data_IF_837176047046
#
_entry.id   IF_837176047046
#
_cell.length_a   1.000
_cell.length_b   1.000
_cell.length_c   1.000
_cell.angle_alpha   90.00
_cell.angle_beta   90.00
_cell.angle_gamma   90.00
#
_symmetry.space_group_name_H-M   'P 1'
#
loop_
_entity.id
_entity.type
_entity.pdbx_description
1 polymer ?
#
# COMPACT_ATOMS: atom_id res chain seq x y z
N UNK A 1 -27.77 -2.55 24.94
CA UNK A 1 -27.18 -1.37 25.27
C UNK A 1 -25.63 -1.68 24.12
N UNK A 2 -25.06 -0.99 23.22
CA UNK A 2 -23.92 -0.79 23.40
C UNK A 2 -22.76 -0.99 24.15
N UNK A 3 -21.85 -1.99 24.58
CA UNK A 3 -20.61 -1.88 25.14
C UNK A 3 -19.73 -0.89 24.71
N UNK A 4 -19.72 0.64 24.99
CA UNK A 4 -18.50 1.67 24.71
C UNK A 4 -17.44 0.62 25.05
N UNK A 5 -16.20 0.27 24.35
CA UNK A 5 -15.04 0.07 24.45
C UNK A 5 -13.90 1.39 25.14
N UNK A 6 -13.18 0.61 26.47
CA UNK A 6 -12.47 1.66 26.88
C UNK A 6 -11.79 2.13 26.01
N UNK A 7 -11.17 3.38 25.71
CA UNK A 7 -10.18 3.54 24.74
C UNK A 7 -9.45 3.47 25.37
N UNK A 8 -7.79 3.25 24.69
CA UNK A 8 -6.68 3.12 25.07
C UNK A 8 -5.84 4.38 25.43
N UNK A 9 -4.73 4.05 26.20
CA UNK A 9 -3.61 5.48 26.42
C UNK A 9 -2.33 4.89 26.32
N UNK A 10 -1.18 5.60 25.65
CA UNK A 10 0.18 5.70 25.38
C UNK A 10 0.39 4.97 26.64
N UNK A 11 0.13 5.09 27.97
CA UNK A 11 0.75 4.31 29.21
C UNK A 11 0.28 3.22 28.99
N UNK A 12 -1.01 2.62 29.42
CA UNK A 12 -1.42 1.64 28.99
C UNK A 12 -0.57 0.59 27.70
N UNK A 13 -0.49 0.66 26.43
CA UNK A 13 -0.19 -0.03 25.25
C UNK A 13 1.40 0.00 25.55
N UNK A 14 2.48 1.07 26.42
CA UNK A 14 3.90 0.84 27.01
C UNK A 14 3.94 -0.12 27.48
N UNK A 15 2.94 -0.20 28.79
CA UNK A 15 2.93 -0.98 29.97
C UNK A 15 2.72 -2.08 29.59
N UNK A 16 1.89 -2.16 28.85
CA UNK A 16 1.39 -3.73 28.32
C UNK A 16 2.54 -4.43 27.54
N UNK A 17 3.00 -5.76 28.61
CA UNK A 17 4.25 -6.67 27.66
C UNK A 17 3.49 -7.62 27.06
N UNK A 18 4.23 -8.79 26.29
CA UNK A 18 4.04 -9.88 25.61
C UNK A 18 3.62 -11.00 26.60
N UNK A 19 2.50 -11.77 26.49
CA UNK A 19 2.39 -12.86 26.98
C UNK A 19 2.66 -14.18 26.04
N UNK A 20 2.60 -15.59 26.84
CA UNK A 20 2.57 -16.81 26.00
C UNK A 20 1.42 -16.77 24.44
N UNK A 21 0.60 -15.76 25.05
CA UNK A 21 -0.37 -15.67 23.68
C UNK A 21 -0.83 -14.54 23.32
N UNK A 22 -1.20 -14.47 21.95
CA UNK A 22 -1.60 -13.39 21.39
C UNK A 22 -2.24 -11.94 22.33
N UNK A 23 -2.26 -11.24 22.44
CA UNK A 23 -3.17 -10.19 23.35
C UNK A 23 -3.53 -8.78 22.35
N UNK A 24 -4.98 -8.97 22.58
CA UNK A 24 -5.60 -7.74 21.67
C UNK A 24 -6.71 -6.81 22.23
N UNK A 25 -5.58 -5.10 22.40
CA UNK A 25 -6.33 -4.25 23.33
C UNK A 25 -7.09 -3.57 22.11
N UNK A 26 -8.31 -2.84 22.28
CA UNK A 26 -9.26 -2.41 21.46
C UNK A 26 -8.98 -1.02 22.02
N UNK A 27 -9.45 -0.28 20.80
CA UNK A 27 -9.73 0.93 21.19
C UNK A 27 -10.80 1.74 20.98
N UNK A 28 -11.79 1.02 20.34
CA UNK A 28 -13.28 1.32 19.75
C UNK A 28 -13.40 2.00 18.17
N UNK A 29 -14.13 1.67 17.65
CA UNK A 29 -14.45 2.01 16.22
C UNK A 29 -13.91 0.73 15.31
N UNK A 30 -13.56 -0.41 15.71
CA UNK A 30 -12.74 -0.98 15.26
C UNK A 30 -11.36 -1.36 15.23
N UNK A 31 -10.72 -0.65 16.16
CA UNK A 31 -9.13 -0.07 15.73
C UNK A 31 -9.14 -1.06 16.92
N UNK A 32 -7.51 -1.49 16.87
CA UNK A 32 -6.99 -3.01 17.70
C UNK A 32 -5.51 -2.82 17.58
N UNK A 33 -5.02 -2.58 18.51
CA UNK A 33 -3.69 -2.95 19.10
C UNK A 33 -3.57 -4.65 18.78
N UNK A 34 -3.07 -5.38 18.12
CA UNK A 34 -2.36 -7.00 18.23
C UNK A 34 -1.31 -6.95 19.21
N UNK A 35 -0.61 -7.80 19.98
CA UNK A 35 0.64 -7.80 20.25
C UNK A 35 1.17 -9.41 20.08
N UNK A 36 1.49 -9.72 19.21
CA UNK A 36 2.00 -10.74 18.80
C UNK A 36 3.08 -11.68 20.46
N UNK A 37 2.73 -12.90 20.69
CA UNK A 37 3.40 -14.13 21.75
C UNK A 37 4.68 -13.34 21.79
N UNK A 38 5.76 -13.66 23.19
CA UNK A 38 6.52 -13.16 23.57
C UNK A 38 7.43 -14.19 22.70
N UNK A 39 6.98 -15.67 22.56
CA UNK A 39 8.20 -16.30 21.56
C UNK A 39 8.09 -15.97 20.22
N UNK A 40 7.07 -14.97 19.62
CA UNK A 40 6.87 -14.34 18.49
C UNK A 40 7.72 -12.93 18.37
N UNK A 41 9.11 -12.44 19.30
CA UNK A 41 8.71 -11.24 19.31
C UNK A 41 8.45 -10.04 20.20
N UNK A 42 7.17 -10.57 20.51
CA UNK A 42 6.17 -9.21 21.05
C UNK A 42 6.07 -8.59 20.42
N UNK A 43 5.49 -8.50 19.05
CA UNK A 43 5.74 -6.91 18.02
C UNK A 43 4.13 -6.29 17.98
N UNK A 44 4.13 -5.53 17.76
CA UNK A 44 2.84 -4.64 18.51
C UNK A 44 2.66 -4.02 17.06
N UNK A 45 0.92 -4.24 16.65
CA UNK A 45 0.55 -4.26 15.16
C UNK A 45 -0.90 -3.09 15.44
N UNK A 46 -0.83 -2.36 14.86
CA UNK A 46 -2.06 -1.74 14.75
C UNK A 46 -3.01 -2.42 13.89
N UNK A 47 -4.61 -2.89 13.80
CA UNK A 47 -5.60 -3.44 13.02
C UNK A 47 -6.87 -2.56 13.08
N UNK A 48 -7.04 -2.53 12.00
CA UNK A 48 -8.85 -1.51 11.91
C UNK A 48 -9.66 -3.16 11.29
N UNK A 49 -10.90 -3.58 11.99
CA UNK A 49 -11.84 -4.17 11.95
C UNK A 49 -12.69 -3.21 11.39
N UNK A 50 -13.39 -3.98 9.88
CA UNK A 50 -14.52 -3.48 9.50
C UNK A 50 -15.56 -4.54 8.74
N UNK A 51 -16.91 -3.91 8.07
CA UNK A 51 -17.17 -4.94 7.20
C UNK A 51 -17.04 -4.23 5.92
N UNK A 52 -16.60 -5.37 4.82
CA UNK A 52 -16.87 -4.77 3.41
C UNK A 52 -18.21 -4.41 3.14
N UNK A 53 -18.03 -2.76 2.58
CA UNK A 53 -19.25 -2.40 1.72
C UNK A 53 -19.98 -2.97 1.10
N UNK A 54 -19.51 -3.86 0.34
CA UNK A 54 -20.53 -4.35 -0.80
C UNK A 54 -21.28 -5.97 -0.12
N UNK A 55 -20.01 -6.95 0.13
CA UNK A 55 -20.14 -8.42 0.90
C UNK A 55 -20.76 -8.45 2.29
N UNK A 56 -20.76 -7.50 2.96
CA UNK A 56 -20.99 -7.42 4.80
C UNK A 56 -19.84 -8.24 5.19
N UNK A 57 -19.07 -8.89 4.60
CA UNK A 57 -17.89 -10.15 5.49
C UNK A 57 -17.49 -9.16 5.89
N UNK A 58 -16.78 -9.29 7.30
CA UNK A 58 -15.94 -8.81 8.48
C UNK A 58 -14.40 -9.39 8.22
N UNK A 59 -13.68 -8.13 7.84
CA UNK A 59 -12.17 -8.39 7.67
C UNK A 59 -11.92 -7.25 8.68
N UNK A 60 -10.11 -7.56 8.60
CA UNK A 60 -9.12 -6.39 9.21
C UNK A 60 -8.10 -6.44 8.30
N UNK A 61 -7.58 -5.19 8.61
CA UNK A 61 -6.70 -4.93 7.56
C UNK A 61 -5.29 -4.16 8.67
N UNK A 62 -4.31 -4.41 7.98
CA UNK A 62 -3.16 -3.72 9.10
C UNK A 62 -3.09 -2.51 8.89
N UNK A 63 -2.62 -1.56 9.79
CA UNK A 63 -2.37 -0.02 9.35
C UNK A 63 -0.78 0.27 9.90
N UNK A 64 -0.12 -1.23 10.63
CA UNK A 64 1.05 -0.55 10.79
C UNK A 64 1.82 -0.95 12.11
N UNK A 65 3.27 -0.56 12.86
CA UNK A 65 4.07 -1.25 13.55
C UNK A 65 3.84 -0.16 14.87
N UNK A 66 3.58 -0.56 15.86
CA UNK A 66 4.20 0.26 17.28
C UNK A 66 5.37 0.18 17.53
N UNK A 67 6.04 1.08 17.87
CA UNK A 67 6.34 2.63 18.01
C UNK A 67 5.82 3.32 16.66
N UNK A 68 6.24 2.61 15.88
CA UNK A 68 6.19 3.82 14.07
C UNK A 68 5.41 4.74 13.96
N UNK A 69 4.02 3.64 14.30
CA UNK A 69 2.78 4.30 13.99
C UNK A 69 2.34 4.90 15.57
N UNK A 70 1.84 5.52 16.13
CA UNK A 70 1.76 6.37 17.56
C UNK A 70 -0.07 5.96 17.38
N UNK A 71 -0.13 5.75 18.53
CA UNK A 71 -2.12 6.19 18.47
C UNK A 71 -2.87 6.67 18.17
N UNK A 72 -1.99 8.05 18.26
CA UNK A 72 -2.80 8.99 17.90
C UNK A 72 -3.02 9.15 16.10
N UNK A 73 -1.93 8.52 15.52
CA UNK A 73 -1.90 8.40 13.84
C UNK A 73 -2.76 7.21 13.56
N UNK A 74 -2.66 6.23 14.69
CA UNK A 74 -3.75 4.89 14.20
C UNK A 74 -5.09 5.33 14.24
N UNK A 75 -5.52 6.48 15.15
CA UNK A 75 -6.99 6.70 15.14
C UNK A 75 -7.39 7.69 14.13
N UNK A 76 -6.30 8.81 13.29
CA UNK A 76 -6.37 9.53 12.15
C UNK A 76 -7.18 8.40 11.06
N UNK A 77 -5.91 7.25 10.45
CA UNK A 77 -6.12 6.72 9.93
C UNK A 77 -7.13 5.60 10.14
N UNK A 78 -7.84 5.30 11.36
CA UNK A 78 -9.15 4.82 11.40
C UNK A 78 -10.21 5.54 10.87
N UNK A 79 -10.31 6.82 11.31
CA UNK A 79 -11.38 7.74 10.93
C UNK A 79 -11.29 7.98 9.85
N UNK A 80 -9.70 8.40 8.95
CA UNK A 80 -9.73 8.23 7.40
C UNK A 80 -10.86 7.03 6.76
N UNK A 81 -10.18 5.51 7.40
CA UNK A 81 -11.28 4.84 6.69
C UNK A 81 -12.37 4.64 7.35
N UNK A 82 -13.31 5.00 8.33
CA UNK A 82 -14.80 5.10 8.78
C UNK A 82 -15.26 6.12 7.33
N UNK A 83 -14.45 6.85 7.16
CA UNK A 83 -15.44 7.60 5.79
C UNK A 83 -15.37 7.35 4.79
N UNK A 84 -14.03 6.57 4.24
CA UNK A 84 -14.20 5.32 2.94
C UNK A 84 -15.72 4.94 3.18
N UNK A 85 -15.38 3.63 4.38
CA UNK A 85 -16.64 3.11 4.57
C UNK A 85 -17.98 3.84 4.21
N UNK A 86 -18.45 4.95 5.08
CA UNK A 86 -19.45 5.75 4.78
C UNK A 86 -19.77 6.30 3.57
N UNK A 87 -18.83 6.15 2.54
CA UNK A 87 -18.94 6.46 0.62
C UNK A 87 -18.85 5.27 0.31
N UNK A 88 -19.37 3.91 0.49
CA UNK A 88 -19.28 2.97 0.44
C UNK A 88 -17.90 2.00 -0.15
N UNK A 89 -17.14 2.80 0.17
CA UNK A 89 -15.44 2.26 -0.44
C UNK A 89 -14.82 1.16 0.27
N UNK A 90 -14.46 0.08 0.27
CA UNK A 90 -13.62 -0.43 0.68
C UNK A 90 -12.29 0.25 0.94
N UNK A 91 -11.74 0.33 2.16
CA UNK A 91 -10.01 0.64 2.41
C UNK A 91 -8.80 -0.03 1.46
N UNK A 92 -8.80 -1.45 1.90
CA UNK A 92 -8.21 -2.01 1.14
C UNK A 92 -8.12 -1.83 -0.43
N UNK A 93 -9.17 -1.80 -0.58
CA UNK A 93 -9.16 -1.80 -2.84
C UNK A 93 -9.10 -0.30 -3.12
N UNK A 94 -9.07 0.54 -1.94
CA UNK A 94 -8.56 2.49 -2.30
C UNK A 94 -7.13 2.24 -1.82
N UNK A 95 -6.68 1.96 -0.84
CA UNK A 95 -5.12 1.87 -0.83
C UNK A 95 -4.39 0.93 -1.74
N UNK A 96 -4.93 0.06 -2.12
CA UNK A 96 -4.36 -0.82 -3.66
C UNK A 96 -4.31 -0.29 -4.55
N UNK A 97 -5.58 0.47 -5.07
CA UNK A 97 -5.70 1.55 -6.53
C UNK A 97 -4.18 2.74 -6.10
N UNK A 98 -4.44 3.46 -4.71
CA UNK A 98 -3.09 4.04 -4.74
C UNK A 98 -1.86 4.13 -4.73
N UNK A 99 -1.53 2.26 -4.41
CA UNK A 99 -0.70 1.75 -4.75
C UNK A 99 -0.77 1.83 -5.62
N UNK A 100 -0.91 1.09 -6.62
CA UNK A 100 -0.74 0.93 -8.11
C UNK A 100 -0.75 2.09 -8.67
N UNK A 101 -1.65 3.43 -8.66
CA UNK A 101 -1.19 4.67 -9.31
C UNK A 101 0.30 5.19 -9.30
N UNK A 102 0.63 5.47 -7.84
CA UNK A 102 2.06 5.30 -7.54
C UNK A 102 3.47 4.19 -8.75
N UNK A 103 3.08 2.99 -8.52
CA UNK A 103 3.46 2.42 -9.20
C UNK A 103 3.31 2.45 -10.75
N UNK A 104 2.41 2.59 -11.45
CA UNK A 104 1.80 3.27 -12.66
C UNK A 104 3.15 4.53 -13.49
N UNK A 105 2.87 5.30 -12.10
CA UNK A 105 3.77 6.68 -12.55
C UNK A 105 5.30 6.45 -12.54
N UNK A 106 5.95 5.19 -12.10
CA UNK A 106 7.10 4.97 -11.79
C UNK A 106 7.89 3.97 -12.38
N UNK A 107 6.95 2.92 -12.41
CA UNK A 107 7.20 1.43 -12.86
C UNK A 107 7.25 1.04 -14.79
N UNK A 108 5.73 1.42 -15.01
CA UNK A 108 4.98 1.70 -16.51
C UNK A 108 5.11 2.93 -17.04
N UNK A 109 5.87 3.54 -16.65
CA UNK A 109 6.20 4.86 -17.73
C UNK A 109 7.02 4.19 -19.22
N UNK A 110 6.63 4.84 -20.61
CA UNK A 110 7.05 4.42 -21.36
C UNK A 110 8.44 4.48 -21.38
N UNK A 111 9.34 5.29 -20.44
CA UNK A 111 10.35 5.36 -20.81
C UNK A 111 11.04 3.90 -19.80
N UNK A 112 10.55 3.20 -18.97
CA UNK A 112 10.58 2.21 -17.96
C UNK A 112 10.38 1.25 -19.00
N UNK A 113 9.29 0.72 -19.63
CA UNK A 113 8.68 -0.37 -20.56
C UNK A 113 9.50 -0.87 -21.53
N UNK A 114 10.12 0.59 -22.14
CA UNK A 114 10.94 0.41 -23.45
C UNK A 114 12.40 -0.08 -22.98
N UNK A 115 13.20 -0.04 -21.76
CA UNK A 115 14.37 -0.67 -21.22
C UNK A 115 13.85 -2.00 -21.53
N UNK A 116 12.53 -2.60 -20.32
CA UNK A 116 12.34 -3.69 -20.48
C UNK A 116 12.50 -4.63 -21.77
N UNK A 117 12.41 -3.92 -22.58
CA UNK A 117 11.70 -4.57 -23.87
C UNK A 117 12.82 -4.55 -24.93
N UNK A 118 13.51 -3.70 -24.42
CA UNK A 118 15.00 -3.73 -25.33
C UNK A 118 16.49 -4.20 -24.57
N UNK A 119 16.19 -5.03 -23.36
CA UNK A 119 17.25 -5.82 -22.70
C UNK A 119 16.44 -7.09 -23.17
N UNK A 120 15.60 -7.39 -23.28
CA UNK A 120 14.75 -8.70 -23.26
C UNK A 120 14.68 -8.93 -25.24
N UNK A 121 14.88 -7.49 -25.85
CA UNK A 121 15.39 -8.05 -27.14
C UNK A 121 16.62 -8.11 -27.37
N UNK A 122 17.40 -7.63 -26.69
CA UNK A 122 19.01 -8.27 -27.18
C UNK A 122 19.09 -9.43 -26.33
N UNK A 123 18.36 -10.19 -25.22
CA UNK A 123 18.39 -11.74 -25.06
C UNK A 123 17.93 -12.79 -26.12
N UNK A 124 16.79 -12.29 -26.81
CA UNK A 124 15.87 -12.91 -27.37
C UNK A 124 16.24 -13.08 -28.84
N UNK A 125 16.38 -12.02 -29.58
CA UNK A 125 16.08 -11.99 -30.77
C UNK A 125 18.11 -11.24 -31.55
N UNK A 126 19.04 -11.94 -30.45
CA UNK A 126 20.10 -11.49 -31.39
C UNK A 126 20.69 -10.14 -31.74
N UNK A 127 20.34 -9.23 -31.09
CA UNK A 127 20.26 -8.10 -31.76
C UNK A 127 21.36 -7.30 -30.71
N UNK A 128 22.45 -6.73 -31.62
CA UNK A 128 23.96 -6.56 -31.17
C UNK A 128 23.43 -5.43 -30.10
N UNK A 129 24.89 -5.46 -29.15
CA UNK A 129 24.28 -4.41 -28.04
C UNK A 129 24.96 -3.14 -29.07
N UNK A 130 25.69 -2.78 -30.10
CA UNK A 130 25.23 -1.38 -30.79
C UNK A 130 24.32 -0.85 -31.08
N UNK A 131 23.30 -1.81 -32.16
CA UNK A 131 22.25 -1.59 -32.76
C UNK A 131 21.10 -1.65 -31.39
N UNK A 132 21.01 -2.19 -30.44
CA UNK A 132 20.36 -1.81 -29.36
C UNK A 132 20.73 -0.19 -28.72
N UNK A 133 22.05 0.22 -28.51
CA UNK A 133 22.54 1.71 -28.30
C UNK A 133 21.79 2.29 -29.16
N UNK A 134 22.28 2.28 -30.65
CA UNK A 134 21.02 3.37 -31.42
C UNK A 134 20.07 3.40 -31.18
N UNK A 135 19.22 2.27 -31.23
CA UNK A 135 17.96 2.03 -31.22
C UNK A 135 17.16 2.84 -29.67
N UNK A 136 18.08 2.77 -28.23
CA UNK A 136 18.08 3.81 -27.35
C UNK A 136 18.53 5.12 -27.44
N UNK A 137 19.44 5.63 -28.06
CA UNK A 137 19.43 6.57 -28.30
C UNK A 137 18.43 7.53 -28.78
N UNK A 138 17.85 7.01 -29.60
CA UNK A 138 16.54 7.23 -30.81
C UNK A 138 15.63 7.52 -30.34
N UNK A 139 15.38 6.94 -28.95
CA UNK A 139 14.35 6.84 -28.45
C UNK A 139 14.72 7.93 -27.23
N UNK A 140 15.64 8.07 -26.34
CA UNK A 140 15.98 9.04 -25.52
C UNK A 140 15.69 10.49 -26.24
N UNK A 141 16.42 10.71 -27.86
CA UNK A 141 16.44 11.55 -28.27
C UNK A 141 14.75 12.55 -28.69
N UNK A 142 13.76 11.44 -29.61
CA UNK A 142 13.14 11.43 -29.89
C UNK A 142 11.68 11.14 -29.34
N UNK A 143 11.93 10.86 -27.97
CA UNK A 143 10.32 10.21 -27.67
C UNK A 143 10.43 10.26 -26.29
N UNK A 144 11.46 10.07 -25.25
CA UNK A 144 11.54 10.14 -24.06
C UNK A 144 11.36 11.68 -23.84
N UNK A 145 11.70 12.80 -24.24
CA UNK A 145 11.13 13.90 -23.80
C UNK A 145 9.80 14.66 -23.43
N UNK A 146 9.18 13.92 -24.46
CA UNK A 146 7.55 13.91 -24.47
C UNK A 146 6.50 12.91 -24.12
N UNK A 147 7.35 11.60 -23.78
CA UNK A 147 6.32 10.24 -23.29
C UNK A 147 7.29 9.73 -22.33
N UNK A 148 8.71 10.56 -21.79
CA UNK A 148 9.17 9.14 -20.79
C UNK A 148 8.63 8.87 -20.23
N UNK A 149 8.21 9.74 -19.02
CA UNK A 149 7.74 9.67 -18.12
C UNK A 149 6.02 9.47 -17.91
N UNK A 150 5.74 9.16 -19.07
CA UNK A 150 4.14 9.01 -19.08
C UNK A 150 3.60 7.55 -19.17
N UNK A 151 2.72 7.03 -17.59
CA UNK A 151 2.39 5.71 -17.92
C UNK A 151 1.52 5.51 -18.98
N UNK A 152 2.67 3.86 -19.43
CA UNK A 152 1.76 3.89 -21.39
C UNK A 152 -0.01 3.31 -20.86
N UNK A 153 -0.75 3.21 -19.86
CA UNK A 153 -1.88 3.57 -19.89
C UNK A 153 -2.79 4.63 -20.59
N UNK A 154 -2.01 5.83 -19.86
CA UNK A 154 -2.28 7.23 -20.37
C UNK A 154 -1.96 7.65 -21.69
N UNK A 155 -1.14 6.96 -22.76
CA UNK A 155 -0.78 7.46 -24.07
C UNK A 155 -2.26 6.99 -24.85
N UNK A 156 -2.34 8.20 -25.24
CA UNK A 156 -3.18 7.93 -26.47
C UNK A 156 -2.84 8.31 -27.64
N UNK A 157 -3.28 7.81 -29.15
CA UNK A 157 -3.22 8.44 -30.01
C UNK A 157 -4.15 10.03 -30.46
N UNK A 158 -2.92 10.80 -31.12
CA UNK A 158 -3.73 12.06 -31.52
C UNK A 158 -4.60 12.19 -32.12
N UNK A 159 -6.29 12.08 -31.44
CA UNK A 159 -7.14 11.88 -32.84
C UNK A 159 -6.81 13.57 -33.60
#
# INVERSE_FOLDING_TARGET
MAKIAKKLTDTEIKSTKPADKEINLFDGDGLILRIAPLAKGGKKNWYFRYAVPVTKKRTKVSLGTYPHLTLAKARALRDEYLSLLANGIDPLVHNTQKANALKDATEHTFQAVAKKWLDEKVKTSGISRDHANDIWRSLERNIFPGLGNVPINEIRPKL
#
